data_IF_964112547756
#
_entry.id   IF_964112547756
#
_cell.length_a   1.000
_cell.length_b   1.000
_cell.length_c   1.000
_cell.angle_alpha   90.00
_cell.angle_beta   90.00
_cell.angle_gamma   90.00
#
_symmetry.space_group_name_H-M   'P 1'
#
loop_
_entity.id
_entity.type
_entity.pdbx_description
1 polymer ?
#
# COMPACT_ATOMS: atom_id res chain seq x y z
N UNK A 1 -19.41 -1.91 29.30
CA UNK A 1 -20.23 -1.09 30.31
C UNK A 1 -21.68 -1.13 30.01
N UNK A 2 -22.65 -1.33 30.94
CA UNK A 2 -24.23 -2.24 31.25
C UNK A 2 -24.67 -0.60 30.42
N UNK A 3 -25.20 -0.13 29.62
CA UNK A 3 -25.99 1.05 29.34
C UNK A 3 -27.21 0.87 29.82
N UNK A 4 -27.19 1.31 30.92
CA UNK A 4 -29.24 1.83 31.20
C UNK A 4 -29.72 2.47 30.51
N UNK A 5 -30.58 2.34 29.72
CA UNK A 5 -31.25 3.15 28.72
C UNK A 5 -32.34 4.02 29.51
N UNK A 6 -32.94 3.19 30.86
CA UNK A 6 -34.32 3.70 31.14
C UNK A 6 -33.31 4.79 32.05
N UNK A 7 -32.51 4.81 32.40
CA UNK A 7 -32.22 6.07 33.52
C UNK A 7 -31.58 7.43 32.26
N UNK A 8 -31.12 6.89 31.35
CA UNK A 8 -30.94 8.06 30.38
C UNK A 8 -31.81 8.43 29.87
N UNK A 9 -32.79 7.76 29.74
CA UNK A 9 -34.46 8.34 29.74
C UNK A 9 -34.95 9.60 30.35
N UNK A 10 -34.80 8.95 31.73
CA UNK A 10 -35.17 9.88 32.52
C UNK A 10 -34.53 11.23 33.14
N UNK A 11 -32.93 11.31 33.24
CA UNK A 11 -32.20 12.47 32.63
C UNK A 11 -32.70 13.21 31.75
N UNK A 12 -33.17 12.72 30.42
CA UNK A 12 -33.34 13.58 29.42
C UNK A 12 -35.10 13.95 29.25
N UNK A 13 -35.64 13.95 30.63
CA UNK A 13 -37.24 14.15 30.21
C UNK A 13 -36.87 15.14 32.05
N UNK A 14 -35.78 15.37 32.04
CA UNK A 14 -35.45 16.36 33.53
C UNK A 14 -35.51 17.68 32.80
N UNK A 15 -36.81 18.56 33.16
CA UNK A 15 -36.93 20.12 32.92
C UNK A 15 -36.91 20.37 31.44
N UNK A 16 -37.60 19.11 30.91
CA UNK A 16 -38.50 19.73 29.36
C UNK A 16 -39.86 19.75 29.42
N UNK A 17 -40.32 20.04 28.39
CA UNK A 17 -41.71 20.42 28.45
C UNK A 17 -42.22 18.80 27.80
N UNK A 18 -43.99 19.10 28.49
CA UNK A 18 -44.80 18.21 28.96
C UNK A 18 -44.52 17.12 27.52
N UNK A 19 -44.75 17.54 25.76
CA UNK A 19 -45.04 17.33 24.76
C UNK A 19 -43.74 16.41 24.39
N UNK A 20 -42.91 17.26 24.79
CA UNK A 20 -41.07 16.80 24.17
C UNK A 20 -40.77 15.66 25.44
N UNK A 21 -41.38 15.03 26.33
CA UNK A 21 -41.44 13.98 27.76
C UNK A 21 -42.06 12.81 26.71
N UNK A 22 -43.41 13.10 26.36
CA UNK A 22 -44.55 11.65 25.41
C UNK A 22 -43.52 11.61 23.91
N UNK A 23 -43.05 12.90 23.27
CA UNK A 23 -42.13 12.32 22.37
C UNK A 23 -41.03 11.70 22.28
N UNK A 24 -40.24 11.86 23.35
CA UNK A 24 -39.11 11.02 24.02
C UNK A 24 -39.55 9.66 24.56
N UNK A 25 -40.36 9.37 25.53
CA UNK A 25 -41.31 8.07 25.76
C UNK A 25 -41.81 6.95 24.58
N UNK A 26 -41.98 7.81 23.65
CA UNK A 26 -42.59 6.81 22.28
C UNK A 26 -41.47 6.93 21.59
N UNK A 27 -40.74 7.38 21.28
CA UNK A 27 -39.76 7.09 20.20
C UNK A 27 -38.76 6.26 20.87
N UNK A 28 -38.38 5.75 22.88
CA UNK A 28 -37.72 5.27 23.42
C UNK A 28 -38.90 3.45 23.27
N UNK A 29 -39.97 3.40 22.79
CA UNK A 29 -40.61 2.05 22.54
C UNK A 29 -40.88 2.06 21.31
N UNK A 30 -40.38 2.64 20.11
CA UNK A 30 -39.84 2.99 19.47
C UNK A 30 -39.10 1.53 19.00
N UNK A 31 -37.77 2.50 19.58
CA UNK A 31 -36.39 1.64 19.38
C UNK A 31 -36.18 0.28 20.22
N UNK A 32 -37.43 0.08 21.32
CA UNK A 32 -37.75 -0.91 22.26
C UNK A 32 -38.11 -2.17 21.42
N UNK A 33 -38.92 -1.97 20.71
CA UNK A 33 -39.65 -2.38 19.43
C UNK A 33 -38.60 -2.73 18.14
N UNK A 34 -37.56 -1.79 17.98
CA UNK A 34 -36.85 -1.92 16.68
C UNK A 34 -35.77 -3.15 17.16
N UNK A 35 -35.28 -2.98 18.27
CA UNK A 35 -34.37 -3.84 18.76
C UNK A 35 -34.85 -5.10 19.13
N UNK A 36 -36.35 -5.22 20.15
CA UNK A 36 -36.80 -6.52 19.73
C UNK A 36 -36.87 -7.39 18.56
N UNK A 37 -37.09 -6.90 17.66
CA UNK A 37 -37.09 -7.39 15.98
C UNK A 37 -35.57 -7.64 15.47
N UNK A 38 -34.79 -7.55 16.16
CA UNK A 38 -33.23 -8.05 16.13
C UNK A 38 -32.26 -7.17 15.13
N UNK A 39 -32.97 -6.15 14.82
CA UNK A 39 -32.62 -4.75 13.97
C UNK A 39 -31.45 -4.31 15.10
N UNK A 40 -30.15 -3.79 14.42
CA UNK A 40 -29.51 -3.30 15.19
C UNK A 40 -28.72 -1.80 14.37
N UNK A 41 -29.55 -1.35 13.30
CA UNK A 41 -28.82 0.30 12.87
C UNK A 41 -29.43 0.83 13.59
N UNK A 42 -29.08 1.72 14.47
CA UNK A 42 -29.68 2.95 14.85
C UNK A 42 -28.93 4.03 14.22
N UNK A 43 -28.91 4.18 12.98
CA UNK A 43 -28.78 5.56 12.25
C UNK A 43 -29.90 6.36 12.53
N UNK A 44 -29.55 7.68 12.52
CA UNK A 44 -30.48 8.51 12.46
C UNK A 44 -31.47 8.56 11.73
N UNK A 45 -30.97 8.24 10.44
CA UNK A 45 -31.88 8.45 8.59
C UNK A 45 -32.75 7.22 8.94
N UNK A 46 -32.24 6.00 9.81
CA UNK A 46 -33.17 4.65 9.32
C UNK A 46 -34.22 4.81 10.41
N UNK A 47 -34.02 5.57 12.00
CA UNK A 47 -34.67 5.62 12.88
C UNK A 47 -35.53 6.99 12.71
N UNK A 48 -35.54 7.64 11.96
CA UNK A 48 -36.24 8.93 11.78
C UNK A 48 -37.49 8.61 10.73
N UNK A 49 -36.99 7.79 9.70
CA UNK A 49 -38.52 7.27 8.67
C UNK A 49 -38.91 6.13 9.41
N UNK A 50 -38.38 5.06 9.94
CA UNK A 50 -38.84 3.99 11.29
C UNK A 50 -40.09 4.59 12.48
N UNK A 51 -39.60 5.77 12.58
CA UNK A 51 -40.12 6.40 14.06
C UNK A 51 -41.78 7.29 13.12
N UNK A 52 -41.38 7.63 11.84
CA UNK A 52 -42.24 8.32 10.99
C UNK A 52 -43.29 7.50 10.93
N UNK A 53 -43.10 6.20 10.45
CA UNK A 53 -43.97 4.92 10.56
C UNK A 53 -44.88 4.84 11.12
N UNK A 54 -44.38 4.54 12.27
CA UNK A 54 -45.08 4.46 13.98
C UNK A 54 -45.52 5.26 14.42
N UNK A 55 -45.58 6.64 13.82
CA UNK A 55 -46.81 8.06 14.26
C UNK A 55 -45.40 8.57 15.52
N UNK A 56 -44.38 8.22 15.19
CA UNK A 56 -43.18 9.44 16.10
C UNK A 56 -42.78 10.42 15.51
N UNK A 57 -41.55 11.06 16.01
CA UNK A 57 -40.66 12.02 15.42
C UNK A 57 -40.27 12.09 14.60
N UNK A 58 -40.41 12.65 13.47
CA UNK A 58 -39.68 12.25 12.34
C UNK A 58 -38.41 12.66 11.90
N UNK A 59 -37.71 12.35 10.60
CA UNK A 59 -36.27 12.86 10.20
C UNK A 59 -36.34 14.28 10.54
N UNK A 60 -36.61 14.55 10.17
CA UNK A 60 -36.73 16.58 10.51
C UNK A 60 -36.55 16.89 11.71
N UNK A 61 -37.13 16.62 12.90
CA UNK A 61 -37.31 16.83 14.16
C UNK A 61 -36.05 15.92 14.87
N UNK A 62 -35.60 14.80 14.44
CA UNK A 62 -34.15 13.93 14.65
C UNK A 62 -32.91 14.81 14.41
N UNK A 63 -32.80 15.69 13.05
CA UNK A 63 -32.10 15.92 12.57
C UNK A 63 -31.48 17.85 13.17
N UNK A 64 -32.90 18.33 13.71
CA UNK A 64 -32.74 19.76 14.13
C UNK A 64 -32.10 19.94 15.13
N UNK A 65 -30.67 20.68 14.85
CA UNK A 65 -30.04 21.07 16.06
C UNK A 65 -30.75 21.45 17.68
N UNK A 66 -31.56 22.33 17.59
CA UNK A 66 -32.30 22.33 18.73
C UNK A 66 -33.28 21.43 19.45
N UNK A 67 -32.93 20.31 19.11
CA UNK A 67 -33.30 18.80 19.51
C UNK A 67 -32.16 17.69 19.61
N UNK A 68 -31.65 18.30 20.21
CA UNK A 68 -30.09 17.35 20.93
C UNK A 68 -30.73 15.79 21.75
N UNK A 69 -31.39 16.10 22.69
CA UNK A 69 -31.98 15.22 23.49
C UNK A 69 -32.48 13.83 22.60
N UNK A 70 -33.21 14.01 21.18
CA UNK A 70 -33.41 12.73 20.83
C UNK A 70 -32.41 12.57 20.09
N UNK A 71 -31.09 13.45 19.72
CA UNK A 71 -29.97 12.18 18.94
C UNK A 71 -29.20 11.43 20.33
N UNK A 72 -29.13 11.82 21.61
CA UNK A 72 -28.56 11.28 22.37
C UNK A 72 -29.53 10.34 23.06
N UNK A 73 -30.90 9.95 22.79
CA UNK A 73 -31.30 8.94 22.92
C UNK A 73 -30.96 7.67 22.13
N UNK A 74 -30.92 8.24 20.91
CA UNK A 74 -30.65 7.56 19.81
C UNK A 74 -29.33 6.66 19.28
N UNK A 75 -28.24 7.60 19.92
CA UNK A 75 -26.54 7.38 20.06
C UNK A 75 -26.82 6.00 21.31
N UNK A 76 -27.14 6.60 22.76
CA UNK A 76 -27.43 5.36 23.73
C UNK A 76 -28.17 4.24 23.24
N UNK A 77 -29.17 3.88 22.49
CA UNK A 77 -29.67 2.72 21.62
C UNK A 77 -28.34 2.25 20.95
N UNK A 78 -27.58 3.43 19.96
CA UNK A 78 -26.36 2.41 19.06
C UNK A 78 -25.63 2.15 20.29
N UNK A 79 -25.26 2.71 20.70
CA UNK A 79 -24.59 2.04 21.57
C UNK A 79 -24.76 0.63 22.52
N UNK A 80 -25.70 0.40 22.96
CA UNK A 80 -26.24 -0.81 23.61
C UNK A 80 -26.27 -1.74 22.38
N UNK A 81 -26.80 -1.58 20.94
CA UNK A 81 -26.77 -2.16 20.10
C UNK A 81 -25.26 -2.55 19.50
N UNK A 82 -24.50 -1.89 19.36
CA UNK A 82 -22.68 -2.39 19.09
C UNK A 82 -22.27 -3.18 19.93
N UNK A 83 -22.38 -3.32 21.39
CA UNK A 83 -22.32 -4.21 22.43
C UNK A 83 -22.88 -5.27 21.76
N UNK A 84 -24.09 -5.26 21.52
CA UNK A 84 -25.13 -6.94 21.30
C UNK A 84 -24.47 -7.07 19.66
N UNK A 85 -24.06 -6.57 18.86
CA UNK A 85 -23.20 -6.71 17.77
C UNK A 85 -22.00 -7.13 17.43
N UNK A 86 -21.08 -6.68 18.39
CA UNK A 86 -19.60 -7.23 19.17
C UNK A 86 -19.62 -8.45 19.80
N UNK A 87 -20.24 -8.17 20.71
CA UNK A 87 -20.74 -9.56 21.37
C UNK A 87 -21.18 -10.72 20.50
N UNK A 88 -22.37 -10.43 19.49
CA UNK A 88 -22.62 -11.83 18.16
C UNK A 88 -21.17 -12.12 17.68
N UNK A 89 -20.90 -11.01 17.20
CA UNK A 89 -19.75 -11.31 16.14
C UNK A 89 -18.38 -11.76 17.00
N UNK A 90 -18.17 -11.59 18.32
CA UNK A 90 -17.11 -12.26 18.92
C UNK A 90 -17.89 -13.84 19.03
N UNK A 91 -19.26 -14.32 19.49
CA UNK A 91 -19.73 -15.49 20.18
C UNK A 91 -19.65 -16.35 18.63
N UNK A 92 -19.86 -15.74 17.06
CA UNK A 92 -19.93 -16.59 15.84
C UNK A 92 -19.20 -15.84 14.86
N UNK A 93 -17.76 -15.93 14.59
CA UNK A 93 -17.21 -16.58 13.29
C UNK A 93 -17.15 -18.14 13.47
N UNK A 94 -18.12 -18.94 13.43
CA UNK A 94 -18.06 -19.75 13.04
C UNK A 94 -16.51 -20.30 12.22
N UNK A 95 -15.78 -21.20 13.40
CA UNK A 95 -14.85 -21.22 12.36
C UNK A 95 -14.94 -21.74 11.01
N UNK A 96 -15.10 -20.76 9.91
CA UNK A 96 -15.09 -21.05 8.68
C UNK A 96 -13.39 -21.56 8.29
N UNK A 97 -12.81 -22.17 8.70
CA UNK A 97 -11.31 -22.79 8.78
C UNK A 97 -12.42 -24.21 9.05
N UNK A 98 -12.14 -25.57 8.18
CA UNK A 98 -11.89 -26.39 8.17
C UNK A 98 -11.09 -26.87 9.49
N UNK A 99 -11.42 -27.79 10.57
CA UNK A 99 -10.42 -27.81 11.14
C UNK A 99 -9.37 -28.63 10.73
N UNK A 100 -8.19 -27.78 11.43
CA UNK A 100 -6.88 -28.09 10.19
C UNK A 100 -6.27 -29.15 10.21
N UNK A 101 -5.83 -29.39 9.17
CA UNK A 101 -5.69 -31.01 8.82
C UNK A 101 -4.89 -31.50 9.68
N UNK A 102 -4.20 -31.39 10.68
CA UNK A 102 -3.84 -31.87 12.17
C UNK A 102 -4.78 -32.20 13.08
N UNK A 103 -6.25 -31.45 13.04
CA UNK A 103 -6.61 -31.81 13.96
C UNK A 103 -7.89 -33.01 13.73
N UNK A 104 -7.88 -33.27 12.31
CA UNK A 104 -8.03 -34.03 11.55
C UNK A 104 -7.62 -35.42 11.99
N UNK A 105 -5.67 -35.29 11.29
CA UNK A 105 -4.94 -36.67 11.80
C UNK A 105 -5.68 -37.29 13.24
N UNK A 106 -5.41 -36.33 13.68
CA UNK A 106 -5.75 -36.47 15.73
C UNK A 106 -7.35 -38.02 15.38
N UNK A 107 -8.15 -37.42 15.21
CA UNK A 107 -9.26 -38.35 14.67
C UNK A 107 -8.73 -39.95 14.24
N UNK A 108 -8.21 -39.95 13.83
CA UNK A 108 -7.83 -41.28 12.81
C UNK A 108 -7.09 -41.72 13.55
N UNK A 109 -7.37 -43.20 14.53
CA UNK A 109 -6.92 -44.14 15.32
C UNK A 109 -5.84 -44.78 15.18
N UNK A 110 -5.61 -45.52 14.02
CA UNK A 110 -4.72 -46.03 13.61
C UNK A 110 -3.47 -45.33 13.27
N UNK A 111 -2.23 -45.25 13.75
CA UNK A 111 -0.75 -44.32 13.41
C UNK A 111 -0.15 -45.14 12.03
N UNK A 112 -0.55 -46.05 11.22
CA UNK A 112 0.00 -45.77 10.23
C UNK A 112 -0.42 -45.28 9.18
N UNK A 113 -2.22 -45.28 9.03
CA UNK A 113 -2.88 -44.64 8.11
C UNK A 113 -3.13 -42.54 8.78
N UNK A 114 -3.00 -42.99 9.82
CA UNK A 114 -2.42 -41.68 9.77
C UNK A 114 -1.07 -40.63 9.97
N UNK A 115 -0.35 -41.67 9.44
CA UNK A 115 1.23 -40.90 8.86
C UNK A 115 0.77 -40.89 7.33
N UNK A 116 0.46 -41.92 6.88
CA UNK A 116 -0.27 -41.63 4.97
C UNK A 116 -0.79 -40.91 4.79
N UNK A 117 -2.23 -40.47 5.87
CA UNK A 117 -2.74 -39.01 5.30
C UNK A 117 -2.25 -37.87 5.75
N UNK A 118 -0.98 -37.48 6.52
CA UNK A 118 0.18 -36.84 7.06
C UNK A 118 0.81 -36.29 6.13
N UNK A 119 1.57 -37.38 5.13
CA UNK A 119 1.91 -37.07 4.33
C UNK A 119 1.16 -36.63 2.97
N UNK A 120 0.02 -37.28 2.67
CA UNK A 120 -0.49 -36.33 1.70
C UNK A 120 -0.83 -34.99 1.75
N UNK A 121 -1.17 -35.20 2.70
CA UNK A 121 -1.87 -33.22 3.18
C UNK A 121 0.08 -32.40 3.36
N UNK A 122 0.93 -33.08 3.36
CA UNK A 122 2.10 -32.06 3.62
C UNK A 122 2.58 -32.33 1.88
N UNK A 123 2.08 -33.05 0.97
CA UNK A 123 2.07 -33.06 -0.53
C UNK A 123 1.50 -31.89 -0.96
N UNK A 124 -0.09 -32.31 -0.75
CA UNK A 124 -1.07 -31.22 -1.24
C UNK A 124 -0.46 -29.77 -0.79
N UNK A 125 -0.16 -29.69 0.34
CA UNK A 125 0.28 -28.51 0.81
C UNK A 125 1.48 -27.74 -0.21
N UNK A 126 2.73 -28.08 0.06
CA UNK A 126 3.39 -28.03 -0.96
C UNK A 126 3.03 -27.88 -2.46
N UNK A 127 2.52 -28.77 -3.08
CA UNK A 127 2.02 -28.34 -4.40
C UNK A 127 1.14 -26.91 -4.90
N UNK A 128 0.17 -26.65 -3.39
CA UNK A 128 -0.31 -25.57 -3.07
C UNK A 128 0.32 -24.12 -3.28
N UNK A 129 1.64 -24.45 -2.58
CA UNK A 129 2.98 -23.46 -2.39
C UNK A 129 3.27 -23.19 -4.27
N UNK A 130 3.32 -24.35 -4.48
CA UNK A 130 4.39 -24.10 -5.81
C UNK A 130 3.06 -23.63 -6.54
N UNK A 131 2.00 -23.77 -6.97
CA UNK A 131 0.70 -23.42 -7.48
C UNK A 131 0.75 -21.93 -7.37
N UNK A 132 0.60 -21.30 -6.01
CA UNK A 132 0.54 -20.02 -5.70
C UNK A 132 1.88 -19.22 -6.06
N UNK A 133 3.21 -19.72 -5.99
CA UNK A 133 4.11 -19.08 -6.64
C UNK A 133 4.07 -18.60 -8.06
N UNK A 134 3.66 -19.75 -9.08
CA UNK A 134 3.77 -19.98 -10.19
C UNK A 134 2.40 -18.69 -10.30
N UNK A 135 1.16 -18.43 -9.75
CA UNK A 135 0.25 -17.73 -10.04
C UNK A 135 0.51 -16.26 -9.53
N UNK A 136 1.66 -16.26 -8.76
CA UNK A 136 2.35 -14.77 -8.53
C UNK A 136 3.04 -14.43 -9.60
N UNK A 137 3.91 -15.30 -9.93
CA UNK A 137 5.03 -14.82 -11.26
C UNK A 137 4.30 -15.21 -12.73
N UNK A 138 2.90 -14.88 -13.11
CA UNK A 138 2.19 -15.56 -13.96
C UNK A 138 1.38 -14.18 -14.25
N UNK A 139 1.15 -13.19 -13.56
CA UNK A 139 0.52 -12.13 -13.38
C UNK A 139 1.25 -10.70 -13.07
N UNK A 140 2.78 -10.88 -13.57
CA UNK A 140 3.55 -9.52 -13.24
C UNK A 140 3.07 -8.51 -13.77
N UNK A 141 2.19 -7.43 -13.58
CA UNK A 141 1.95 -6.22 -14.29
C UNK A 141 3.51 -4.80 -14.03
N UNK A 142 3.98 -5.47 -14.99
CA UNK A 142 5.28 -4.38 -15.78
C UNK A 142 4.19 -3.10 -15.70
N UNK A 143 4.31 -2.45 -15.17
CA UNK A 143 4.12 -1.12 -15.44
C UNK A 143 5.10 -0.57 -16.78
N UNK A 144 5.01 -0.45 -18.05
CA UNK A 144 5.21 -0.13 -19.29
C UNK A 144 4.87 1.57 -19.92
N UNK A 145 4.26 1.91 -19.00
CA UNK A 145 4.09 3.50 -19.27
C UNK A 145 5.68 3.90 -19.22
N UNK A 146 5.36 4.91 -20.19
CA UNK A 146 6.81 5.80 -20.86
C UNK A 146 6.78 6.67 -19.50
N UNK A 147 7.97 6.19 -18.80
CA UNK A 147 8.44 6.63 -18.09
C UNK A 147 9.10 8.25 -18.65
N UNK A 148 8.27 9.36 -18.37
CA UNK A 148 8.67 10.55 -19.35
C UNK A 148 10.65 10.61 -18.51
N UNK A 149 11.38 10.02 -19.66
CA UNK A 149 12.47 10.31 -19.53
C UNK A 149 12.62 12.01 -19.74
N UNK A 150 12.77 12.62 -18.55
CA UNK A 150 12.82 13.85 -18.66
C UNK A 150 13.79 14.21 -19.84
N UNK A 151 13.26 14.71 -20.78
CA UNK A 151 14.51 15.61 -22.11
C UNK A 151 15.66 15.83 -21.29
N UNK A 152 15.92 15.59 -19.89
CA UNK A 152 17.15 15.67 -19.81
C UNK A 152 17.40 14.26 -20.30
N UNK A 153 17.92 14.37 -21.78
CA UNK A 153 19.25 14.24 -21.88
C UNK A 153 20.13 13.85 -20.94
N UNK A 154 21.21 12.76 -20.85
CA UNK A 154 21.94 12.92 -19.96
C UNK A 154 23.16 13.87 -21.06
N UNK A 155 23.19 14.81 -21.72
CA UNK A 155 23.90 15.92 -21.25
C UNK A 155 24.54 15.67 -19.78
N UNK A 156 25.65 14.19 -19.87
CA UNK A 156 26.94 14.90 -18.95
C UNK A 156 27.22 15.75 -19.51
N UNK A 157 26.64 17.05 -18.86
CA UNK A 157 26.89 18.40 -19.52
C UNK A 157 28.28 18.45 -19.51
N UNK A 158 28.58 19.29 -20.68
CA UNK A 158 29.72 19.83 -20.56
C UNK A 158 30.76 20.48 -19.71
N UNK A 159 30.12 20.46 -18.16
CA UNK A 159 31.00 20.55 -17.20
C UNK A 159 31.87 19.95 -17.19
N UNK A 160 32.76 18.95 -17.26
CA UNK A 160 33.60 18.35 -17.45
C UNK A 160 34.81 18.91 -18.35
N UNK A 161 34.17 19.24 -19.39
CA UNK A 161 35.46 20.12 -20.22
C UNK A 161 35.31 21.44 -20.05
N UNK A 162 34.35 22.10 -19.47
CA UNK A 162 34.33 23.82 -19.19
C UNK A 162 35.06 24.00 -18.06
N UNK A 163 35.32 22.86 -17.06
CA UNK A 163 36.01 23.15 -15.62
C UNK A 163 37.47 22.74 -16.09
N UNK A 164 38.01 22.43 -17.26
CA UNK A 164 39.51 22.55 -17.60
C UNK A 164 40.23 23.65 -17.77
N UNK A 165 40.76 24.28 -17.11
CA UNK A 165 41.74 25.48 -17.30
C UNK A 165 43.03 25.24 -18.80
N UNK A 166 43.60 26.84 -19.43
CA UNK A 166 43.44 26.53 -20.44
C UNK A 166 44.84 26.27 -20.62
N UNK A 167 45.75 25.81 -19.48
CA UNK A 167 47.37 25.30 -19.35
C UNK A 167 46.75 23.71 -19.24
N UNK A 168 45.61 23.15 -18.36
CA UNK A 168 45.54 21.43 -18.62
C UNK A 168 44.78 21.25 -20.01
N UNK A 169 44.16 22.38 -21.11
CA UNK A 169 43.91 21.91 -21.92
C UNK A 169 44.75 21.83 -23.19
N UNK A 170 45.65 22.43 -23.07
CA UNK A 170 47.27 22.52 -23.48
C UNK A 170 48.09 21.51 -23.28
N UNK A 171 47.91 20.89 -22.31
CA UNK A 171 49.04 19.54 -21.68
C UNK A 171 47.91 18.46 -22.44
N UNK A 172 46.46 18.20 -21.91
CA UNK A 172 46.51 17.04 -22.57
C UNK A 172 46.46 17.26 -24.30
N UNK A 173 46.48 18.40 -25.08
CA UNK A 173 46.53 18.60 -26.46
C UNK A 173 47.70 18.00 -27.01
N UNK A 174 48.86 19.04 -26.29
CA UNK A 174 50.24 18.41 -26.19
C UNK A 174 50.49 16.39 -26.27
N UNK A 175 49.88 15.99 -25.12
CA UNK A 175 49.87 14.73 -25.04
C UNK A 175 49.31 13.93 -26.24
N UNK A 176 48.32 14.02 -26.77
CA UNK A 176 47.79 13.75 -28.06
C UNK A 176 48.80 13.86 -29.80
N UNK A 177 49.28 14.89 -29.52
CA UNK A 177 50.36 15.96 -30.67
C UNK A 177 51.46 14.68 -31.22
N UNK A 178 51.42 15.32 -32.64
CA UNK A 178 52.81 14.26 -33.18
C UNK A 178 53.83 14.73 -32.72
N UNK A 179 54.07 16.25 -32.13
CA UNK A 179 55.06 16.22 -31.49
C UNK A 179 55.95 15.80 -30.00
N UNK A 180 54.89 15.24 -29.22
CA UNK A 180 54.93 14.63 -28.10
C UNK A 180 55.32 12.96 -28.67
N UNK A 181 54.48 12.68 -29.83
CA UNK A 181 55.11 11.05 -30.36
C UNK A 181 56.46 10.97 -30.80
N UNK A 182 56.68 12.19 -31.51
CA UNK A 182 58.27 12.24 -32.43
C UNK A 182 59.19 12.39 -31.04
N UNK A 183 58.84 13.42 -29.74
CA UNK A 183 60.13 13.60 -28.95
C UNK A 183 60.17 12.27 -28.35
N UNK A 184 59.27 11.19 -28.64
CA UNK A 184 59.46 10.23 -27.71
C UNK A 184 59.62 8.60 -27.96
N UNK A 185 59.51 9.22 -29.53
CA UNK A 185 60.13 7.64 -30.14
C UNK A 185 58.77 6.56 -30.47
N UNK A 186 57.07 7.53 -30.59
CA UNK A 186 56.25 7.23 -30.48
C UNK A 186 55.02 6.65 -31.53
N UNK A 187 54.54 6.07 -31.91
CA UNK A 187 53.53 6.26 -33.42
C UNK A 187 52.24 5.73 -32.36
N UNK A 188 51.21 6.73 -33.14
CA UNK A 188 49.48 6.11 -32.79
C UNK A 188 49.08 5.09 -34.35
N UNK A 189 48.29 4.11 -33.66
CA UNK A 189 47.58 3.17 -34.34
C UNK A 189 46.27 3.87 -35.00
N UNK A 190 45.43 3.35 -35.87
CA UNK A 190 43.87 3.33 -35.88
C UNK A 190 42.90 3.68 -34.84
N UNK A 191 43.27 2.56 -34.03
CA UNK A 191 42.62 2.14 -32.76
C UNK A 191 42.72 2.85 -31.61
N UNK A 192 43.74 4.33 -31.54
CA UNK A 192 43.75 5.55 -30.52
C UNK A 192 45.02 4.77 -29.65
N UNK A 193 45.52 3.57 -30.17
CA UNK A 193 46.50 2.52 -29.18
C UNK A 193 48.12 3.52 -29.20
N UNK A 194 48.55 3.89 -28.64
CA UNK A 194 50.27 4.23 -28.92
C UNK A 194 51.26 3.04 -28.49
N UNK A 195 52.41 2.61 -28.80
CA UNK A 195 53.26 2.08 -29.16
C UNK A 195 54.44 2.66 -29.08
N UNK A 196 55.47 1.90 -28.63
CA UNK A 196 57.24 2.46 -28.80
C UNK A 196 58.18 2.07 -30.36
N UNK A 197 58.37 2.84 -31.20
CA UNK A 197 58.86 2.98 -32.41
C UNK A 197 59.71 1.48 -32.66
N UNK A 198 60.86 1.63 -31.58
CA UNK A 198 61.61 0.56 -31.18
C UNK A 198 61.58 -1.05 -30.77
N UNK A 199 60.26 -1.03 -29.68
CA UNK A 199 60.00 -2.30 -28.93
C UNK A 199 58.76 -2.86 -29.07
N UNK A 200 58.21 -1.90 -29.93
CA UNK A 200 56.53 -2.52 -30.69
C UNK A 200 55.79 -2.45 -29.37
N UNK A 201 55.83 -2.35 -28.08
CA UNK A 201 55.57 -2.46 -26.51
C UNK A 201 54.34 -1.32 -26.76
N UNK A 202 52.98 -1.83 -26.12
CA UNK A 202 51.79 -1.42 -25.87
C UNK A 202 52.36 -0.10 -24.59
N UNK A 203 52.43 1.01 -24.76
CA UNK A 203 52.72 2.12 -24.04
C UNK A 203 51.34 2.62 -23.00
N UNK A 204 50.06 3.02 -24.09
CA UNK A 204 49.14 3.25 -23.76
C UNK A 204 47.91 2.47 -24.63
N UNK A 205 46.86 1.88 -23.78
CA UNK A 205 45.94 1.26 -24.74
C UNK A 205 45.17 1.50 -25.31
N UNK A 206 44.52 0.65 -26.08
CA UNK A 206 43.60 1.01 -27.24
C UNK A 206 42.01 2.01 -26.56
N UNK A 207 42.36 3.25 -27.62
CA UNK A 207 40.97 4.15 -27.36
C UNK A 207 41.61 5.25 -26.52
N UNK A 208 43.23 5.18 -26.05
CA UNK A 208 43.71 6.54 -25.28
C UNK A 208 43.20 7.91 -26.36
N UNK A 209 43.62 7.96 -27.63
CA UNK A 209 44.01 9.05 -28.25
C UNK A 209 42.51 8.83 -28.77
N UNK A 210 41.57 7.72 -29.24
CA UNK A 210 40.38 8.38 -29.83
C UNK A 210 39.25 8.73 -28.32
N UNK A 211 39.73 8.17 -27.07
CA UNK A 211 38.92 9.08 -26.15
C UNK A 211 39.04 10.30 -25.31
N UNK A 212 40.63 10.74 -25.52
CA UNK A 212 41.32 12.05 -25.36
C UNK A 212 40.32 13.23 -26.30
N UNK A 213 40.72 12.69 -27.72
CA UNK A 213 40.06 13.72 -28.57
C UNK A 213 38.69 13.72 -28.87
N UNK A 214 37.66 12.37 -28.59
CA UNK A 214 36.10 12.65 -28.06
C UNK A 214 35.88 13.80 -26.63
N UNK A 215 37.21 13.79 -25.88
CA UNK A 215 36.89 14.51 -24.59
C UNK A 215 37.27 16.10 -25.08
N UNK A 216 38.33 16.16 -25.99
CA UNK A 216 38.61 17.62 -26.10
C UNK A 216 37.93 18.33 -27.18
N UNK A 217 36.61 17.58 -27.89
CA UNK A 217 35.87 17.53 -28.95
C UNK A 217 36.71 18.23 -30.43
N UNK A 218 38.51 17.56 -30.26
CA UNK A 218 39.35 18.10 -31.77
C UNK A 218 38.85 16.97 -32.58
N UNK A 219 38.35 16.96 -33.58
CA UNK A 219 38.17 16.06 -34.48
C UNK A 219 39.67 15.40 -35.33
N UNK A 220 39.81 14.14 -35.06
CA UNK A 220 41.00 13.31 -35.57
C UNK A 220 40.52 13.79 -37.08
N UNK A 221 41.24 14.11 -38.00
CA UNK A 221 41.41 14.16 -39.50
C UNK A 221 42.26 12.90 -39.57
#
# INVERSE_FOLDING_TARGET
MNINIDDILADLKDGKATRTQKNLEKLNEIMRNYSALGNCNFSITQIGHYSKLNSGPGYEALRATRNDHYRVLIEAWAEKSKDRVQRANNKTKPNSKLPSDNILLQRITDPAVRALFGQIIAERNRYRKEVNLLKQHANIVIDRRPIKQSNESYNLESSLISNLTESESKTLNYAISEECMDNNDWYSTPAGQIKCKESNIEVLPRGFITGLTKLLGVKVE
#
